data_IF_830565338441
#
_entry.id   IF_830565338441
#
_cell.length_a   1.000
_cell.length_b   1.000
_cell.length_c   1.000
_cell.angle_alpha   90.00
_cell.angle_beta   90.00
_cell.angle_gamma   90.00
#
_symmetry.space_group_name_H-M   'P 1'
#
loop_
_entity.id
_entity.type
_entity.pdbx_description
1 polymer ?
#
# COMPACT_ATOMS: atom_id res chain seq x y z
N UNK A 1 -8.06 33.33 9.48
CA UNK A 1 -8.75 32.53 10.05
C UNK A 1 -8.86 31.48 9.30
N UNK A 2 -10.34 30.69 7.83
CA UNK A 2 -10.19 29.53 7.85
C UNK A 2 -8.90 28.68 6.76
N UNK A 3 -8.25 29.33 6.45
CA UNK A 3 -6.70 28.61 5.83
C UNK A 3 -6.17 28.19 6.95
N UNK A 4 -5.74 28.93 8.32
CA UNK A 4 -4.89 28.67 9.13
C UNK A 4 -5.47 27.03 10.21
N UNK A 5 -7.16 26.90 10.34
CA UNK A 5 -7.87 26.13 10.72
C UNK A 5 -7.56 24.94 9.58
N UNK A 6 -7.56 24.72 8.46
CA UNK A 6 -7.09 23.99 7.29
C UNK A 6 -6.35 23.37 7.85
N UNK A 7 -4.69 24.13 8.08
CA UNK A 7 -3.62 23.79 8.33
C UNK A 7 -3.60 23.05 9.67
N UNK A 8 -4.12 23.88 10.45
CA UNK A 8 -3.89 22.85 12.03
C UNK A 8 -4.46 21.78 12.07
N UNK A 9 -5.78 21.44 11.57
CA UNK A 9 -6.49 20.10 11.65
C UNK A 9 -5.61 18.70 10.87
N UNK A 10 -5.39 19.43 9.45
CA UNK A 10 -4.25 18.48 8.61
C UNK A 10 -3.13 17.90 9.69
N UNK A 11 -2.15 19.09 10.63
CA UNK A 11 -1.09 18.83 11.11
C UNK A 11 -1.75 17.58 12.37
N UNK A 12 -3.22 17.84 12.84
CA UNK A 12 -3.14 17.14 13.89
C UNK A 12 -3.06 15.75 13.52
N UNK A 13 -3.95 14.92 12.25
CA UNK A 13 -3.53 14.12 11.63
C UNK A 13 -2.47 13.22 11.40
N UNK A 14 -1.27 13.95 11.79
CA UNK A 14 -0.27 13.60 11.60
C UNK A 14 0.23 13.22 13.05
N UNK A 15 0.27 14.36 13.88
CA UNK A 15 0.59 14.35 15.31
C UNK A 15 -0.24 12.82 15.87
N UNK A 16 -1.52 12.38 15.74
CA UNK A 16 -1.97 10.70 16.31
C UNK A 16 -1.06 10.00 16.24
N UNK A 17 -1.18 9.31 15.04
CA UNK A 17 -0.05 8.12 14.62
C UNK A 17 1.34 8.06 14.94
N UNK A 18 1.85 9.68 14.75
CA UNK A 18 3.40 9.53 15.85
C UNK A 18 3.18 9.46 17.02
N UNK A 19 2.51 9.79 18.13
CA UNK A 19 2.22 9.68 19.05
C UNK A 19 2.15 8.47 19.61
N UNK A 20 0.98 7.50 19.57
CA UNK A 20 0.67 6.07 19.61
C UNK A 20 1.73 5.20 19.30
N UNK A 21 1.84 5.87 18.41
CA UNK A 21 3.61 4.80 17.60
C UNK A 21 4.57 4.66 17.72
N UNK A 22 4.89 6.38 18.18
CA UNK A 22 6.45 6.53 18.47
C UNK A 22 7.01 5.31 19.73
N UNK A 23 6.43 5.17 20.49
CA UNK A 23 7.07 3.80 21.30
C UNK A 23 7.34 2.50 20.85
N UNK A 24 7.05 1.96 20.06
CA UNK A 24 7.35 1.17 19.08
C UNK A 24 8.31 1.47 18.33
N UNK A 25 8.72 3.00 18.15
CA UNK A 25 10.12 3.31 17.51
C UNK A 25 11.08 2.82 18.67
N UNK A 26 11.28 3.52 19.39
CA UNK A 26 11.97 3.74 20.55
C UNK A 26 12.67 2.40 21.08
N UNK A 27 11.99 1.72 20.99
CA UNK A 27 11.90 -0.20 22.16
C UNK A 27 12.67 -0.65 21.43
N UNK A 28 13.69 -1.12 21.75
CA UNK A 28 14.87 -2.00 21.33
C UNK A 28 14.82 -3.55 20.95
N UNK A 29 13.91 -4.27 19.51
CA UNK A 29 12.98 -5.46 19.69
C UNK A 29 12.99 -5.34 18.03
N UNK A 30 12.72 -6.88 17.68
CA UNK A 30 12.19 -7.26 16.09
C UNK A 30 11.34 -8.01 16.08
N UNK A 31 10.19 -8.80 15.37
CA UNK A 31 9.13 -9.52 15.39
C UNK A 31 10.43 -10.84 14.26
N UNK A 32 9.79 -11.62 14.55
CA UNK A 32 9.59 -12.61 13.60
C UNK A 32 9.94 -12.81 12.21
N UNK A 33 9.38 -11.53 11.97
CA UNK A 33 9.27 -11.73 10.30
C UNK A 33 10.46 -10.60 10.02
N UNK A 34 11.18 -10.26 10.87
CA UNK A 34 12.09 -9.23 10.58
C UNK A 34 13.58 -9.73 10.41
N UNK A 35 14.07 -11.06 11.30
CA UNK A 35 14.93 -11.82 11.33
C UNK A 35 15.58 -12.39 10.27
N UNK A 36 14.56 -13.05 9.49
CA UNK A 36 15.28 -13.59 7.96
C UNK A 36 15.52 -12.35 7.23
N UNK A 37 15.30 -10.79 7.53
CA UNK A 37 15.85 -9.99 6.26
C UNK A 37 16.75 -9.51 7.45
N UNK A 38 17.41 -9.27 8.48
CA UNK A 38 18.45 -8.89 9.31
C UNK A 38 19.04 -9.72 9.18
N UNK A 39 19.03 -11.33 9.01
CA UNK A 39 20.01 -12.72 9.27
C UNK A 39 20.02 -13.92 8.27
N UNK A 40 19.25 -13.76 7.37
CA UNK A 40 19.53 -14.85 6.69
C UNK A 40 19.93 -14.22 5.11
N UNK A 41 20.50 -14.86 4.40
CA UNK A 41 21.05 -15.05 3.10
C UNK A 41 19.98 -15.55 2.25
N UNK A 42 19.43 -14.55 0.97
CA UNK A 42 18.58 -15.50 0.25
C UNK A 42 17.70 -14.39 0.34
N UNK A 43 17.44 -13.31 1.36
CA UNK A 43 16.28 -12.82 1.41
C UNK A 43 15.40 -11.54 0.35
N UNK A 44 16.12 -11.20 -0.36
CA UNK A 44 16.23 -10.51 -1.48
C UNK A 44 15.87 -11.37 -2.64
N UNK A 45 16.41 -13.07 -2.89
CA UNK A 45 15.69 -13.59 -3.93
C UNK A 45 14.48 -13.73 -4.08
N UNK A 46 14.05 -14.20 -2.40
CA UNK A 46 13.14 -14.42 -2.25
C UNK A 46 11.30 -13.41 -2.34
N UNK A 47 11.85 -12.15 -2.06
CA UNK A 47 11.47 -11.44 -2.94
C UNK A 47 10.79 -10.85 -4.40
N UNK A 48 11.96 -11.51 -4.99
CA UNK A 48 12.06 -11.28 -6.63
C UNK A 48 11.07 -12.62 -7.00
N UNK A 49 11.13 -13.47 -6.71
CA UNK A 49 10.86 -14.74 -6.86
C UNK A 49 9.43 -14.23 -6.64
N UNK A 50 9.05 -13.28 -5.36
CA UNK A 50 7.64 -13.39 -5.11
C UNK A 50 7.11 -12.12 -6.19
N UNK A 51 8.06 -11.73 -7.50
CA UNK A 51 7.41 -10.26 -7.81
C UNK A 51 7.57 -9.19 -7.34
N UNK A 52 8.32 -8.90 -6.29
CA UNK A 52 8.56 -7.79 -5.87
C UNK A 52 10.04 -7.30 -5.51
N UNK A 53 10.81 -7.16 -6.56
CA UNK A 53 11.76 -6.16 -6.77
C UNK A 53 12.52 -4.89 -6.69
N UNK A 54 11.21 -4.33 -6.15
CA UNK A 54 11.91 -2.99 -5.77
C UNK A 54 11.60 -3.42 -4.00
N UNK A 55 10.45 -3.97 -3.66
CA UNK A 55 10.84 -4.55 -2.06
C UNK A 55 12.29 -5.15 -2.15
N UNK A 56 12.79 -6.12 -2.60
CA UNK A 56 13.89 -6.58 -2.26
C UNK A 56 15.23 -5.90 -2.46
N UNK A 57 14.94 -4.81 -3.64
CA UNK A 57 15.91 -3.50 -3.20
C UNK A 57 15.77 -2.31 -2.25
N UNK A 58 14.42 -2.03 -1.42
CA UNK A 58 14.31 -1.46 -0.92
C UNK A 58 14.68 -2.44 0.59
N UNK A 59 14.78 -3.26 0.73
CA UNK A 59 14.80 -4.25 1.74
C UNK A 59 16.57 -4.65 2.11
N UNK A 60 17.14 -4.85 0.89
CA UNK A 60 18.44 -4.88 0.97
C UNK A 60 19.23 -3.24 1.81
N UNK A 61 18.67 -2.21 1.54
CA UNK A 61 19.47 -1.12 1.66
C UNK A 61 19.24 -0.68 3.39
N UNK A 62 17.57 -1.34 3.42
CA UNK A 62 17.18 -0.44 4.91
C UNK A 62 17.55 -1.52 6.35
N UNK A 63 18.08 -2.66 5.44
CA UNK A 63 18.51 -3.83 6.58
C UNK A 63 20.02 -4.50 6.46
N UNK A 64 20.95 -3.64 5.34
CA UNK A 64 22.34 -4.16 5.40
C UNK A 64 22.96 -4.04 6.81
N UNK A 65 22.82 -3.74 7.52
CA UNK A 65 23.60 -3.75 9.27
C UNK A 65 23.79 -4.55 9.77
N UNK A 66 22.66 -5.94 9.67
CA UNK A 66 22.24 -6.95 10.40
C UNK A 66 22.01 -6.75 11.62
N UNK A 67 22.07 -5.57 11.90
CA UNK A 67 21.79 -5.11 13.44
C UNK A 67 20.11 -4.80 13.96
N UNK A 68 19.45 -5.35 15.32
CA UNK A 68 18.27 -5.26 16.01
C UNK A 68 18.04 -3.64 15.55
N UNK A 69 19.46 -2.76 16.14
CA UNK A 69 19.18 -1.28 16.64
C UNK A 69 19.01 -0.81 15.25
N UNK A 70 19.14 -0.94 13.88
CA UNK A 70 19.03 -0.51 12.87
C UNK A 70 17.71 -0.49 12.52
N UNK A 71 16.80 -1.45 13.04
CA UNK A 71 15.66 -1.38 13.05
C UNK A 71 14.28 -0.14 13.53
N UNK A 72 15.21 0.73 14.67
CA UNK A 72 14.28 1.52 15.26
C UNK A 72 14.49 2.68 13.89
N UNK A 73 15.27 2.83 12.79
CA UNK A 73 15.34 3.70 12.12
C UNK A 73 13.77 3.47 10.66
N UNK A 74 14.50 1.61 10.27
CA UNK A 74 13.21 1.54 9.87
C UNK A 74 12.04 1.61 10.16
N UNK A 75 11.65 1.56 11.33
CA UNK A 75 9.71 1.89 12.45
C UNK A 75 10.09 3.34 12.15
N UNK A 76 10.72 4.10 12.58
CA UNK A 76 10.68 5.23 12.16
C UNK A 76 9.60 5.82 10.89
N UNK A 77 10.72 5.60 10.03
CA UNK A 77 10.29 5.66 8.29
C UNK A 77 9.05 5.24 8.05
N UNK A 78 8.70 3.97 8.64
CA UNK A 78 7.05 3.19 8.60
C UNK A 78 6.51 3.98 9.54
N UNK A 79 6.51 4.58 10.50
CA UNK A 79 5.70 5.56 11.35
C UNK A 79 5.84 7.03 10.81
N UNK A 80 6.44 7.25 10.14
CA UNK A 80 6.15 8.41 8.92
C UNK A 80 5.60 8.18 7.99
N UNK A 81 5.84 7.30 7.18
CA UNK A 81 4.37 6.69 5.83
C UNK A 81 3.07 6.26 6.74
N UNK A 82 2.99 5.87 7.67
CA UNK A 82 1.53 6.14 8.23
C UNK A 82 0.98 7.08 8.95
N UNK A 83 1.61 8.48 9.03
CA UNK A 83 1.37 9.63 9.22
C UNK A 83 1.32 10.27 7.88
N UNK A 84 1.71 10.13 7.02
CA UNK A 84 1.73 10.61 5.53
C UNK A 84 0.66 10.36 5.22
N UNK A 85 0.20 9.17 5.49
CA UNK A 85 -1.44 8.45 5.06
C UNK A 85 -2.21 9.04 5.33
N UNK A 86 -2.45 9.47 6.49
CA UNK A 86 -3.53 9.92 7.74
C UNK A 86 -3.30 11.00 7.04
N UNK A 87 -2.65 11.91 6.84
CA UNK A 87 -2.82 13.62 6.65
C UNK A 87 -2.96 13.34 4.90
N UNK A 88 -2.46 12.07 3.96
CA UNK A 88 -3.46 12.51 3.05
C UNK A 88 -4.74 12.23 2.55
N UNK A 89 -4.97 11.33 3.21
CA UNK A 89 -6.42 10.98 3.32
C UNK A 89 -7.11 12.24 4.09
N UNK A 90 -6.77 12.85 4.57
CA UNK A 90 -7.62 14.20 5.22
C UNK A 90 -7.57 14.77 4.60
N UNK A 91 -6.43 15.30 3.68
CA UNK A 91 -6.91 16.20 2.86
C UNK A 91 -7.41 15.55 1.48
N UNK A 92 -7.63 14.56 0.98
CA UNK A 92 -8.64 13.96 -0.09
C UNK A 92 -9.97 14.31 0.18
N UNK A 93 -10.34 14.08 2.02
CA UNK A 93 -11.65 14.05 2.60
C UNK A 93 -12.13 15.41 2.55
N UNK A 94 -11.28 16.27 2.89
CA UNK A 94 -11.12 17.76 2.88
C UNK A 94 -11.64 18.37 1.29
N UNK A 95 -11.13 17.76 0.49
CA UNK A 95 -11.24 18.24 -1.17
C UNK A 95 -12.37 17.69 -1.44
N UNK A 96 -13.26 16.42 -0.78
CA UNK A 96 -14.49 16.08 -1.50
C UNK A 96 -15.72 16.62 -0.34
N UNK A 97 -15.25 18.14 -0.12
CA UNK A 97 -16.29 18.58 1.02
C UNK A 97 -16.09 18.40 2.12
N UNK A 98 -15.69 17.26 3.33
CA UNK A 98 -16.14 17.21 4.63
C UNK A 98 -15.10 18.69 4.87
N UNK A 99 -15.45 18.87 6.30
CA UNK A 99 -15.05 19.57 7.41
C UNK A 99 -13.91 19.42 7.76
N UNK A 100 -12.78 20.36 8.13
CA UNK A 100 -11.24 20.05 8.30
C UNK A 100 -10.91 19.02 9.44
N UNK A 101 -12.20 19.43 10.76
CA UNK A 101 -11.94 18.37 11.79
C UNK A 101 -12.21 17.30 11.69
N UNK A 102 -13.40 16.84 10.80
CA UNK A 102 -13.94 15.53 10.55
C UNK A 102 -12.91 14.54 9.73
N UNK A 103 -12.41 15.43 8.56
CA UNK A 103 -11.48 14.55 7.78
C UNK A 103 -10.04 14.30 8.47
N UNK A 104 -9.71 15.15 9.50
CA UNK A 104 -8.59 14.70 10.46
C UNK A 104 -8.95 13.82 11.28
N UNK A 105 -10.30 13.41 11.96
CA UNK A 105 -10.17 12.99 12.65
C UNK A 105 -10.99 11.69 11.84
N UNK A 106 -11.43 11.33 10.86
CA UNK A 106 -10.95 9.83 10.01
C UNK A 106 -10.12 9.62 9.35
N UNK A 107 -8.95 10.41 8.77
CA UNK A 107 -7.61 10.17 8.66
C UNK A 107 -7.53 9.64 9.73
N UNK A 108 -7.01 10.25 10.90
CA UNK A 108 -6.60 9.49 11.99
C UNK A 108 -6.67 8.27 12.60
N UNK A 109 -8.08 8.35 12.26
CA UNK A 109 -9.00 6.91 12.97
C UNK A 109 -8.91 5.84 12.27
N UNK A 110 -8.11 6.34 10.50
CA UNK A 110 -8.36 5.16 9.91
C UNK A 110 -6.53 3.95 10.28
N UNK A 111 -5.55 5.12 10.57
CA UNK A 111 -4.27 4.57 10.78
C UNK A 111 -4.37 4.02 12.07
N UNK A 112 -5.26 4.15 12.99
CA UNK A 112 -5.45 3.30 14.15
C UNK A 112 -6.16 1.73 14.27
N UNK A 113 -6.53 1.43 13.18
CA UNK A 113 -7.46 0.51 12.64
C UNK A 113 -5.53 -1.07 12.81
N UNK A 114 -6.11 -1.87 13.46
CA UNK A 114 -5.17 -3.06 13.44
C UNK A 114 -4.23 -3.52 12.85
N UNK A 115 -4.29 -3.10 11.14
CA UNK A 115 -3.36 -3.22 10.41
C UNK A 115 -2.49 -2.27 10.63
N UNK A 116 -2.52 -0.89 10.87
CA UNK A 116 -1.77 -0.24 11.19
C UNK A 116 -0.67 -0.46 12.42
N UNK A 117 -1.29 -1.44 13.15
CA UNK A 117 -0.76 -1.40 14.41
C UNK A 117 0.61 -3.12 13.81
N UNK A 118 0.48 -3.68 12.86
CA UNK A 118 1.46 -3.74 12.56
C UNK A 118 2.65 -3.67 11.39
N UNK A 119 1.99 -2.27 10.79
CA UNK A 119 2.70 -1.87 9.75
C UNK A 119 3.93 -1.06 11.03
N UNK A 120 3.29 -0.23 12.06
CA UNK A 120 4.24 0.34 13.04
C UNK A 120 5.12 -0.68 13.53
N UNK A 121 4.58 -1.97 14.01
CA UNK A 121 5.67 -3.01 15.30
C UNK A 121 6.49 -3.70 14.31
N UNK A 122 6.31 -4.19 13.11
CA UNK A 122 6.74 -5.03 12.01
C UNK A 122 7.73 -4.35 10.99
N UNK A 123 9.27 -4.02 11.00
CA UNK A 123 10.39 -3.11 10.83
C UNK A 123 9.91 -3.52 8.92
N UNK A 124 9.74 -4.95 9.12
CA UNK A 124 9.41 -5.45 7.51
C UNK A 124 8.50 -5.13 6.93
N UNK A 125 7.43 -4.26 7.61
CA UNK A 125 6.39 -3.81 6.98
C UNK A 125 6.31 -2.18 6.73
N UNK A 126 7.29 -1.55 7.12
CA UNK A 126 7.44 0.00 7.29
C UNK A 126 6.92 0.72 5.79
N UNK A 127 7.19 -0.43 4.39
CA UNK A 127 7.23 0.59 3.18
C UNK A 127 5.69 -0.02 2.59
N UNK A 128 4.43 -0.37 3.53
CA UNK A 128 2.97 -0.60 3.10
C UNK A 128 2.29 0.62 3.08
N UNK A 129 2.67 1.77 4.19
CA UNK A 129 1.94 2.80 3.94
C UNK A 129 2.40 3.80 2.72
N UNK A 130 3.46 3.97 2.86
CA UNK A 130 4.15 5.03 1.83
C UNK A 130 3.40 4.12 0.30
N UNK A 131 3.48 2.99 -0.14
CA UNK A 131 3.07 2.21 -1.31
C UNK A 131 1.45 2.56 -0.86
N UNK A 132 0.62 2.47 0.04
CA UNK A 132 -0.83 3.33 -0.14
C UNK A 132 -0.72 4.80 -0.40
N UNK A 133 -0.12 5.33 0.30
CA UNK A 133 0.24 6.94 -0.36
C UNK A 133 0.09 6.85 -1.94
N UNK A 134 1.18 6.03 -2.50
CA UNK A 134 1.33 6.08 -4.03
C UNK A 134 0.15 5.56 -4.91
N UNK A 135 -0.67 4.62 -4.61
CA UNK A 135 -1.56 4.38 -4.89
C UNK A 135 -2.72 5.08 -5.11
N UNK A 136 -2.87 5.41 -3.79
CA UNK A 136 -4.10 6.52 -3.55
C UNK A 136 -3.83 7.70 -4.75
N UNK A 137 -2.52 8.07 -4.39
CA UNK A 137 -1.92 9.08 -5.51
C UNK A 137 -2.61 8.93 -6.77
N UNK A 138 -1.83 7.97 -7.13
CA UNK A 138 -2.05 7.17 -8.77
C UNK A 138 -3.59 7.15 -9.00
N UNK A 139 -4.29 6.42 -7.91
CA UNK A 139 -5.65 6.04 -8.04
C UNK A 139 -6.42 7.88 -8.53
N UNK A 140 -6.65 8.78 -7.74
CA UNK A 140 -6.82 10.05 -7.64
C UNK A 140 -6.40 11.00 -9.04
N UNK A 141 -5.01 10.85 -9.41
CA UNK A 141 -4.45 11.38 -10.69
C UNK A 141 -5.06 10.83 -11.80
N UNK A 142 -5.50 9.46 -11.89
CA UNK A 142 -5.84 8.78 -12.77
C UNK A 142 -7.43 9.27 -13.14
N UNK A 143 -8.17 9.12 -12.09
CA UNK A 143 -9.39 9.56 -12.06
C UNK A 143 -9.97 10.56 -12.27
N UNK A 144 -9.23 11.78 -11.51
CA UNK A 144 -9.57 13.53 -12.04
C UNK A 144 -8.50 14.30 -13.00
N UNK A 145 -7.55 13.57 -13.79
CA UNK A 145 -6.62 14.08 -14.48
C UNK A 145 -6.84 13.39 -15.98
N UNK A 146 -7.09 13.96 -16.91
CA UNK A 146 -6.92 13.24 -18.14
C UNK A 146 -5.52 14.68 -18.95
N UNK A 147 -4.75 15.21 -18.34
CA UNK A 147 -3.33 15.47 -18.73
C UNK A 147 -2.54 14.34 -18.63
N UNK A 148 -1.45 14.01 -19.71
CA UNK A 148 -0.83 13.03 -20.35
C UNK A 148 0.19 12.73 -18.69
N UNK A 149 1.01 13.93 -18.59
CA UNK A 149 1.76 13.83 -17.55
C UNK A 149 1.35 13.09 -16.50
N UNK A 150 -0.19 13.34 -15.51
CA UNK A 150 -0.68 12.96 -14.19
C UNK A 150 -1.27 11.47 -14.73
N UNK A 151 -1.18 11.14 -16.08
CA UNK A 151 -1.28 9.78 -16.26
C UNK A 151 0.07 9.02 -16.42
N UNK A 152 0.44 9.30 -16.62
CA UNK A 152 1.82 8.57 -16.72
C UNK A 152 2.37 8.62 -15.28
N UNK A 153 2.21 9.45 -14.37
CA UNK A 153 2.60 9.19 -12.96
C UNK A 153 2.02 8.54 -12.35
N UNK A 154 0.68 8.63 -12.49
CA UNK A 154 -0.40 7.28 -11.98
C UNK A 154 0.04 5.90 -12.67
N UNK A 155 0.49 5.23 -13.70
CA UNK A 155 0.57 4.53 -14.23
C UNK A 155 1.88 3.95 -13.63
N UNK A 156 3.08 4.80 -13.52
CA UNK A 156 4.29 4.55 -13.50
C UNK A 156 4.53 4.16 -11.30
N UNK A 157 3.29 4.95 -10.96
CA UNK A 157 3.33 4.99 -9.72
C UNK A 157 2.50 3.88 -8.90
N UNK A 158 1.62 3.70 -10.06
CA UNK A 158 0.85 2.19 -9.23
C UNK A 158 1.54 1.24 -9.56
N UNK A 159 2.49 1.07 -10.99
CA UNK A 159 2.80 -0.20 -11.01
C UNK A 159 4.45 -0.39 -10.15
N UNK A 160 4.94 0.59 -9.37
CA UNK A 160 5.57 0.55 -8.45
C UNK A 160 5.30 0.40 -7.21
N UNK A 161 4.09 0.37 -6.67
CA UNK A 161 3.22 -0.07 -5.40
C UNK A 161 3.35 -1.65 -5.69
N UNK A 162 2.87 -2.02 -7.16
CA UNK A 162 2.53 -2.99 -6.65
C UNK A 162 4.14 -4.18 -7.11
N UNK A 163 4.83 -3.40 -7.38
CA UNK A 163 5.83 -4.48 -7.44
C UNK A 163 6.59 -4.31 -5.81
N UNK A 164 6.16 -3.52 -4.75
CA UNK A 164 6.22 -3.42 -3.72
C UNK A 164 5.25 -3.94 -2.78
N UNK A 165 4.28 -3.98 -2.83
CA UNK A 165 3.19 -4.59 -2.05
C UNK A 165 1.66 -4.06 -2.84
N UNK A 166 1.14 -5.20 -3.51
CA UNK A 166 -0.21 -5.08 -4.06
C UNK A 166 -1.29 -4.31 -2.90
N UNK A 167 -1.43 -5.09 -2.02
CA UNK A 167 -2.98 -4.82 -1.20
C UNK A 167 -2.84 -3.65 -0.85
N UNK A 168 -1.47 -3.01 -0.44
CA UNK A 168 -1.72 -1.48 0.00
C UNK A 168 -1.72 -0.52 -1.25
N UNK A 169 -1.13 -0.83 -2.38
CA UNK A 169 -1.80 -0.19 -3.58
C UNK A 169 -3.19 0.15 -4.22
N UNK A 170 -3.77 -1.03 -3.92
CA UNK A 170 -5.01 -0.85 -4.15
C UNK A 170 -5.97 -0.35 -3.13
N UNK A 171 -5.77 0.27 -2.05
CA UNK A 171 -6.30 1.12 -1.28
C UNK A 171 -6.78 2.35 -1.91
N UNK A 172 -6.61 2.52 -4.06
CA UNK A 172 -7.43 3.76 -4.81
C UNK A 172 -8.95 3.11 -4.44
N UNK A 173 -8.83 2.40 -4.76
CA UNK A 173 -10.28 1.07 -4.53
C UNK A 173 -11.69 1.31 -3.18
N UNK A 174 -10.82 1.65 -2.33
CA UNK A 174 -11.66 2.09 -1.06
C UNK A 174 -11.62 3.60 -1.27
N UNK A 175 -10.90 4.39 -1.60
CA UNK A 175 -11.34 5.79 -1.90
C UNK A 175 -11.93 6.09 -2.77
N UNK A 176 -12.01 5.23 -3.91
CA UNK A 176 -12.82 5.85 -4.85
C UNK A 176 -14.23 5.41 -4.39
N UNK A 177 -14.49 4.52 -3.34
CA UNK A 177 -15.73 4.31 -2.94
C UNK A 177 -16.71 5.34 -1.88
N UNK A 178 -15.08 5.97 -1.28
CA UNK A 178 -15.30 7.40 -0.25
C UNK A 178 -15.74 8.27 -1.13
N UNK A 179 -15.16 8.07 -2.17
CA UNK A 179 -15.15 9.62 -2.93
C UNK A 179 -16.63 9.50 -3.28
N UNK A 180 -16.82 8.46 -4.23
CA UNK A 180 -18.26 8.48 -4.81
C UNK A 180 -19.46 8.44 -4.22
N UNK A 181 -18.93 7.99 -2.45
CA UNK A 181 -20.57 8.53 -1.56
C UNK A 181 -20.62 9.56 -0.92
N UNK A 182 -19.22 10.50 -0.83
CA UNK A 182 -19.58 11.84 -0.48
C UNK A 182 -19.38 12.63 -1.31
N UNK A 183 -19.25 12.25 -2.88
CA UNK A 183 -19.58 13.31 -4.05
C UNK A 183 -21.41 13.36 -4.39
N UNK A 184 -21.38 11.93 -3.87
CA UNK A 184 -23.13 11.55 -4.24
C UNK A 184 -22.99 11.43 -6.09
N UNK A 185 -22.03 10.96 -5.99
CA UNK A 185 -21.73 10.57 -7.27
C UNK A 185 -22.95 9.95 -8.24
N UNK A 186 -23.58 9.68 -9.67
CA UNK A 186 -24.32 9.21 -10.12
C UNK A 186 -24.26 8.17 -10.67
N UNK A 187 -24.48 7.11 -10.36
CA UNK A 187 -24.48 5.43 -10.43
C UNK A 187 -23.33 5.29 -12.09
N UNK A 188 -23.76 6.02 -12.94
CA UNK A 188 -23.55 5.79 -14.54
C UNK A 188 -22.06 6.32 -14.33
N UNK A 189 -21.64 7.52 -13.81
CA UNK A 189 -20.30 8.18 -13.09
C UNK A 189 -19.75 8.09 -12.77
N UNK A 190 -20.29 6.75 -11.49
CA UNK A 190 -19.19 5.87 -10.44
C UNK A 190 -18.87 5.33 -11.64
N UNK A 191 -19.52 4.33 -12.49
CA UNK A 191 -18.97 3.06 -12.91
C UNK A 191 -18.16 3.55 -13.87
N UNK A 192 -17.92 4.44 -14.89
CA UNK A 192 -16.95 5.19 -15.43
C UNK A 192 -16.00 5.05 -14.96
N UNK A 193 -15.73 6.03 -13.55
CA UNK A 193 -14.55 5.84 -12.99
C UNK A 193 -14.13 4.94 -12.50
N UNK A 194 -14.87 3.49 -12.26
CA UNK A 194 -14.42 2.47 -11.52
C UNK A 194 -13.67 2.05 -12.89
N UNK A 195 -14.54 1.73 -14.27
CA UNK A 195 -13.68 1.46 -15.35
C UNK A 195 -12.42 1.94 -15.51
N UNK A 196 -12.23 3.71 -15.34
CA UNK A 196 -11.14 4.22 -15.83
C UNK A 196 -10.15 3.58 -14.21
N UNK A 197 -10.62 3.23 -13.07
CA UNK A 197 -9.23 2.53 -11.94
C UNK A 197 -9.09 1.21 -12.74
N UNK A 198 -10.14 0.70 -12.90
CA UNK A 198 -9.44 -1.30 -13.66
C UNK A 198 -8.74 -0.78 -14.82
N UNK A 199 -8.65 -0.12 -15.39
CA UNK A 199 -7.86 0.50 -16.87
C UNK A 199 -6.28 0.27 -16.15
N UNK A 200 -6.57 1.35 -15.36
CA UNK A 200 -4.87 2.15 -14.58
C UNK A 200 -4.60 0.36 -13.61
N UNK A 201 -5.58 -0.29 -13.13
CA UNK A 201 -4.96 -1.48 -12.08
C UNK A 201 -4.22 -2.31 -13.50
N UNK A 202 -5.02 -2.39 -14.59
CA UNK A 202 -4.78 -4.29 -15.77
C UNK A 202 -3.27 -3.45 -16.01
N UNK A 203 -3.10 -1.90 -16.96
CA UNK A 203 -2.45 -1.36 -17.37
C UNK A 203 -0.83 -1.35 -16.46
N UNK A 204 -1.29 -1.05 -14.90
CA UNK A 204 0.16 -0.83 -14.31
C UNK A 204 0.30 -2.29 -14.08
N UNK A 205 -0.43 -3.80 -13.87
CA UNK A 205 -0.13 -4.95 -13.49
C UNK A 205 0.61 -5.58 -14.81
N UNK A 206 0.25 -5.22 -15.76
CA UNK A 206 1.33 -5.76 -16.73
C UNK A 206 2.66 -5.22 -16.80
N UNK A 207 2.43 -3.65 -16.68
CA UNK A 207 3.98 -3.17 -16.28
C UNK A 207 4.90 -3.68 -15.25
N UNK A 208 4.12 -3.94 -14.35
CA UNK A 208 4.39 -4.48 -13.08
C UNK A 208 4.99 -5.75 -12.94
N UNK A 209 4.41 -6.69 -13.83
CA UNK A 209 4.58 -7.94 -14.39
C UNK A 209 6.04 -8.10 -14.93
N UNK A 210 6.11 -7.24 -16.35
CA UNK A 210 7.00 -7.11 -17.33
C UNK A 210 8.23 -6.87 -16.18
N UNK A 211 8.43 -5.11 -15.30
CA UNK A 211 9.28 -5.34 -14.60
C UNK A 211 10.02 -6.48 -13.78
N UNK A 212 9.23 -7.07 -13.15
CA UNK A 212 9.51 -8.46 -12.37
C UNK A 212 10.35 -9.20 -13.31
N UNK A 213 9.41 -9.90 -14.18
CA UNK A 213 9.99 -11.01 -15.16
C UNK A 213 11.03 -10.45 -15.40
N UNK A 214 11.65 -9.14 -16.35
CA UNK A 214 12.50 -8.94 -16.57
C UNK A 214 13.68 -9.05 -15.10
N UNK A 215 13.15 -8.07 -14.02
CA UNK A 215 14.28 -8.27 -13.02
C UNK A 215 14.86 -9.59 -12.45
N UNK A 216 14.05 -10.97 -12.36
CA UNK A 216 13.55 -12.66 -12.29
C UNK A 216 14.81 -13.05 -13.39
N UNK A 217 14.36 -12.69 -14.54
CA UNK A 217 15.36 -13.08 -15.58
C UNK A 217 16.74 -12.98 -15.89
N UNK A 218 17.29 -11.31 -15.49
CA UNK A 218 18.71 -11.07 -15.37
C UNK A 218 19.21 -11.41 -14.06
N UNK A 219 18.10 -11.69 -12.60
CA UNK A 219 18.84 -12.42 -11.78
C UNK A 219 18.89 -13.88 -11.87
N UNK A 220 18.49 -14.45 -12.54
CA UNK A 220 18.56 -15.97 -12.34
C UNK A 220 17.43 -16.67 -11.54
N UNK A 221 16.60 -15.66 -11.33
CA UNK A 221 15.62 -15.97 -10.32
C UNK A 221 13.86 -16.70 -10.67
N UNK A 222 13.91 -18.34 -10.01
CA UNK A 222 12.48 -17.97 -10.99
C UNK A 222 11.26 -18.00 -9.81
N UNK A 223 9.99 -17.77 -10.78
CA UNK A 223 9.10 -17.63 -9.74
C UNK A 223 8.37 -18.23 -9.29
N UNK A 224 7.84 -17.69 -8.10
CA UNK A 224 7.23 -19.34 -6.58
C UNK A 224 5.70 -19.22 -7.91
N UNK A 225 5.54 -20.24 -7.65
CA UNK A 225 4.36 -20.74 -7.87
C UNK A 225 2.78 -19.68 -7.75
N UNK A 226 2.82 -19.09 -6.64
CA UNK A 226 2.19 -17.78 -6.90
C UNK A 226 1.61 -16.76 -7.82
N UNK A 227 3.11 -16.15 -8.25
CA UNK A 227 2.96 -15.13 -9.58
C UNK A 227 3.19 -15.81 -10.59
N UNK A 228 3.14 -17.18 -10.48
CA UNK A 228 3.48 -17.86 -12.00
C UNK A 228 2.27 -17.48 -13.02
N UNK A 229 1.84 -17.15 -14.28
CA UNK A 229 0.65 -17.32 -15.80
C UNK A 229 0.11 -18.28 -14.95
N UNK A 230 -1.41 -18.44 -15.40
CA UNK A 230 -2.18 -19.27 -15.18
C UNK A 230 -1.99 -19.59 -16.84
N UNK A 231 -1.90 -21.13 -16.96
CA UNK A 231 -1.32 -21.73 -17.84
C UNK A 231 -2.44 -22.74 -18.52
N UNK A 232 -3.49 -22.95 -17.94
CA UNK A 232 -4.60 -23.58 -18.34
C UNK A 232 -5.77 -23.12 -17.88
N UNK A 233 -6.90 -23.41 -18.84
CA UNK A 233 -7.81 -22.91 -18.76
C UNK A 233 -8.69 -23.55 -16.91
N UNK A 234 -8.67 -24.86 -17.04
CA UNK A 234 -8.71 -25.17 -15.52
C UNK A 234 -8.22 -24.70 -14.29
N UNK A 235 -6.98 -23.99 -14.41
CA UNK A 235 -6.24 -23.54 -13.38
C UNK A 235 -7.20 -21.92 -13.70
N UNK A 236 -7.39 -21.61 -14.79
CA UNK A 236 -8.30 -20.17 -14.65
C UNK A 236 -9.55 -20.64 -13.90
N UNK A 237 -9.94 -21.24 -14.20
CA UNK A 237 -11.51 -22.01 -13.50
C UNK A 237 -11.58 -21.87 -11.67
N UNK A 238 -10.10 -22.80 -11.65
CA UNK A 238 -9.92 -23.20 -9.72
C UNK A 238 -9.70 -21.87 -9.15
N UNK A 239 -9.14 -20.64 -9.72
CA UNK A 239 -8.71 -19.55 -9.37
C UNK A 239 -9.74 -18.49 -9.34
N UNK A 240 -10.57 -18.75 -10.42
CA UNK A 240 -11.96 -18.41 -10.39
C UNK A 240 -12.96 -18.75 -9.38
N UNK A 241 -13.16 -20.02 -9.35
CA UNK A 241 -14.25 -20.55 -7.82
C UNK A 241 -13.38 -20.16 -6.52
N UNK A 242 -11.96 -19.91 -6.75
CA UNK A 242 -11.65 -19.69 -5.25
C UNK A 242 -11.69 -18.34 -4.77
N UNK A 243 -11.75 -17.21 -5.97
CA UNK A 243 -12.18 -15.80 -5.94
C UNK A 243 -13.50 -15.65 -5.57
N UNK A 244 -14.42 -16.37 -5.98
CA UNK A 244 -15.70 -16.11 -5.65
C UNK A 244 -15.98 -16.60 -4.32
N UNK A 245 -15.51 -17.66 -3.92
CA UNK A 245 -16.28 -18.60 -2.89
C UNK A 245 -15.14 -18.30 -1.33
N UNK A 246 -13.43 -17.66 -1.19
CA UNK A 246 -12.67 -17.19 -0.17
C UNK A 246 -12.99 -15.96 -0.04
N UNK A 247 -12.77 -15.80 -0.51
CA UNK A 247 -12.28 -13.90 0.12
C UNK A 247 -13.33 -13.86 1.34
N UNK A 248 -14.62 -13.46 1.31
CA UNK A 248 -15.13 -13.62 2.43
C UNK A 248 -14.48 -14.56 3.93
N UNK A 249 -14.60 -15.19 3.39
CA UNK A 249 -13.84 -16.57 4.27
C UNK A 249 -12.65 -16.12 5.21
N UNK A 250 -11.69 -16.01 4.16
CA UNK A 250 -10.51 -14.99 5.12
C UNK A 250 -10.20 -14.10 5.21
N UNK A 251 -11.10 -13.17 4.89
CA UNK A 251 -11.02 -11.75 5.71
C UNK A 251 -11.85 -11.48 7.06
N UNK A 252 -12.46 -12.92 7.01
CA UNK A 252 -13.30 -12.99 8.61
C UNK A 252 -12.72 -13.90 9.67
N UNK A 253 -11.19 -14.78 9.01
CA UNK A 253 -10.73 -15.27 9.80
C UNK A 253 -9.93 -14.38 10.68
N UNK A 254 -10.30 -14.19 11.94
CA UNK A 254 -9.42 -13.30 13.37
C UNK A 254 -7.74 -14.01 13.28
N UNK A 255 -7.90 -15.25 12.85
CA UNK A 255 -6.58 -15.92 13.14
C UNK A 255 -5.93 -16.62 11.87
N UNK A 256 -4.66 -16.05 11.00
CA UNK A 256 -4.27 -16.92 10.24
C UNK A 256 -3.19 -17.64 10.89
N UNK A 257 -3.75 -19.24 11.09
CA UNK A 257 -3.24 -19.95 11.23
C UNK A 257 -2.63 -20.77 9.95
N UNK A 258 -1.04 -20.60 9.77
CA UNK A 258 -0.08 -21.13 8.82
C UNK A 258 -0.03 -22.44 9.41
#
# INVERSE_FOLDING_TARGET
VRRTAKKVWTSAAALVPLAVYLPLVIRRYGWSDDFPNLFAQGGAEVMVANGRPLLALVRRITFASQDIDALTFTRLVGVIGISAFAVLTAVLLQRWGLSPWFSALLGGSIVLLPAFQTFASWAITFTYSWVACVGLLAGELWVISRRPVCRILAVVGMAAGLVVYPPAAFVCWSMLAVRTALLRTPVRAAFGQAIDLAILTVGSSLLAFATAASVAHWQGVEFAQRVGLITSPAEAFSKGVWFVTHPLIVAFRPFMIS
#
